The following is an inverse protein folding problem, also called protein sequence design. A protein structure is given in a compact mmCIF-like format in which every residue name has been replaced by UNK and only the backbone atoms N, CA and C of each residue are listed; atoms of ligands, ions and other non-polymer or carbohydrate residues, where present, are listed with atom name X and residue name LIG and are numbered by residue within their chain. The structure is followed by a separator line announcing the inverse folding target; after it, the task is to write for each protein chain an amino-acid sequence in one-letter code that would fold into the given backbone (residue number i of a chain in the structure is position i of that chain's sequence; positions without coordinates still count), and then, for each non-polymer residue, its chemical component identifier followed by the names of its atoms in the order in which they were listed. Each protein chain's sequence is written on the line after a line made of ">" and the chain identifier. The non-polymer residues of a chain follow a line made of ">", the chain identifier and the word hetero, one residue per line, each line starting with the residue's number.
data_IF_189946479822
#
_entry.id   IF_189946479822
#
_cell.length_a   1.000
_cell.length_b   1.000
_cell.length_c   1.000
_cell.angle_alpha   90.00
_cell.angle_beta   90.00
_cell.angle_gamma   90.00
#
_symmetry.space_group_name_H-M   'P 1'
#
loop_
_entity.id
_entity.type
_entity.pdbx_description
1 polymer ?
#
# COMPACT_ATOMS: atom_id res chain seq x y z
N UNK A 1 10.70 1.78 10.39
CA UNK A 1 9.45 2.99 10.50
C UNK A 1 9.35 3.08 9.27
N UNK A 2 7.54 3.27 8.74
CA UNK A 2 6.73 3.50 7.92
C UNK A 2 7.13 4.53 7.28
N UNK A 3 7.81 4.44 6.09
CA UNK A 3 7.29 5.85 4.82
C UNK A 3 6.38 6.69 5.09
N UNK A 4 4.87 5.88 4.43
CA UNK A 4 3.50 6.51 4.76
C UNK A 4 3.03 6.25 6.04
N UNK A 5 1.87 7.17 6.71
CA UNK A 5 1.34 7.28 7.37
C UNK A 5 -0.25 7.44 6.63
N UNK A 6 -0.93 6.90 8.30
CA UNK A 6 -2.55 7.25 7.72
C UNK A 6 -3.07 8.26 6.92
N UNK A 7 -3.61 8.15 6.00
CA UNK A 7 -4.73 9.11 5.54
C UNK A 7 -3.37 10.20 4.45
N UNK A 8 -2.30 9.54 3.97
CA UNK A 8 -0.86 9.95 3.41
C UNK A 8 -1.88 9.02 1.47
N UNK A 9 -1.65 10.27 0.87
CA UNK A 9 -2.65 9.82 -0.54
C UNK A 9 -1.07 9.52 -1.20
N UNK A 10 -1.18 8.10 -1.70
CA UNK A 10 0.05 7.51 -2.73
C UNK A 10 -0.58 7.07 -3.94
N UNK A 11 0.38 6.24 -4.52
CA UNK A 11 -0.07 6.15 -5.76
C UNK A 11 1.16 4.62 -6.03
N UNK A 12 0.54 3.51 -6.70
CA UNK A 12 0.76 2.29 -6.91
C UNK A 12 2.09 2.51 -7.72
N UNK A 13 2.97 2.67 -7.66
CA UNK A 13 4.02 2.61 -9.21
C UNK A 13 3.89 1.28 -10.33
N UNK A 14 4.61 1.96 -11.09
CA UNK A 14 4.61 1.08 -12.31
C UNK A 14 4.89 -0.47 -12.23
N UNK A 15 5.74 -0.63 -11.19
CA UNK A 15 6.49 -2.17 -10.70
C UNK A 15 5.44 -2.64 -9.83
N UNK A 16 4.42 -2.02 -9.34
CA UNK A 16 3.24 -3.02 -8.30
C UNK A 16 2.73 -3.92 -9.21
N UNK A 17 1.78 -4.77 -8.62
CA UNK A 17 0.74 -5.75 -9.20
C UNK A 17 0.00 -5.26 -9.63
N UNK A 18 -0.45 -5.75 -10.87
CA UNK A 18 -2.08 -5.12 -11.51
C UNK A 18 -3.27 -4.77 -10.88
N UNK A 19 -3.13 -5.60 -9.93
CA UNK A 19 -4.51 -5.95 -8.72
C UNK A 19 -4.01 -4.51 -8.37
N UNK A 20 -2.94 -3.64 -7.83
CA UNK A 20 -2.91 -2.97 -7.27
C UNK A 20 -3.08 -1.31 -8.17
N UNK A 21 -3.70 -1.29 -9.45
CA UNK A 21 -4.00 -0.60 -10.16
C UNK A 21 -2.67 0.31 -10.33
N UNK A 22 -1.72 0.16 -10.91
CA UNK A 22 -0.53 1.23 -11.14
C UNK A 22 -0.57 2.37 -11.59
N UNK A 23 -0.50 3.48 -11.13
CA UNK A 23 -0.68 4.65 -11.26
C UNK A 23 -2.06 5.94 -10.58
N UNK A 24 -3.18 4.83 -10.10
CA UNK A 24 -4.10 5.23 -9.66
C UNK A 24 -4.11 5.68 -8.56
N UNK A 25 -4.96 6.93 -8.09
CA UNK A 25 -4.59 7.75 -6.35
C UNK A 25 -5.54 6.34 -5.83
N UNK A 26 -4.64 6.73 -4.37
CA UNK A 26 -5.06 5.74 -3.54
C UNK A 26 -4.82 6.45 -1.75
N UNK A 27 -5.09 6.03 -0.68
CA UNK A 27 -4.88 6.55 0.76
C UNK A 27 -4.72 5.19 1.41
N UNK A 28 -4.05 5.74 2.48
CA UNK A 28 -3.31 4.31 3.30
C UNK A 28 -4.15 4.35 4.49
N UNK A 29 -5.05 3.43 4.39
CA UNK A 29 -5.86 2.77 5.26
C UNK A 29 -5.54 2.02 6.57
N UNK A 30 -4.61 1.67 6.39
CA UNK A 30 -3.94 0.32 6.90
C UNK A 30 -2.26 0.81 6.88
N UNK A 31 -1.37 0.24 8.12
CA UNK A 31 -0.33 -0.21 8.31
C UNK A 31 0.19 -1.69 9.08
N UNK A 32 1.29 -2.55 8.48
CA UNK A 32 1.47 -3.26 9.05
C UNK A 32 3.26 -3.16 9.12
N UNK A 33 3.62 -3.13 10.68
CA UNK A 33 5.32 -3.21 10.61
C UNK A 33 5.46 -3.98 11.21
N UNK A 34 4.88 -5.11 11.88
CA UNK A 34 4.98 -6.25 12.11
C UNK A 34 4.13 -7.42 11.93
N UNK A 35 4.61 -8.19 11.00
CA UNK A 35 3.52 -9.57 9.98
C UNK A 35 2.81 -9.75 11.40
N UNK A 36 2.02 -10.09 11.78
CA UNK A 36 0.64 -10.86 12.58
C UNK A 36 0.09 -11.36 11.92
N UNK A 37 0.08 -12.97 11.59
CA UNK A 37 -1.17 -13.53 10.67
C UNK A 37 -0.49 -14.13 9.88
N UNK A 38 -1.48 -15.62 9.45
CA UNK A 38 -1.20 -16.23 8.17
C UNK A 38 -1.18 -15.56 6.99
N UNK A 39 -1.68 -14.76 6.51
CA UNK A 39 -2.50 -14.30 5.52
C UNK A 39 -1.14 -12.88 4.82
N UNK A 40 -0.03 -12.38 6.22
CA UNK A 40 0.69 -11.52 5.83
C UNK A 40 1.88 -12.50 5.27
N UNK A 41 1.95 -12.84 5.33
CA UNK A 41 3.14 -14.29 5.91
C UNK A 41 4.13 -14.32 3.94
N UNK A 42 2.76 -13.95 3.06
CA UNK A 42 2.60 -14.19 1.75
C UNK A 42 3.78 -12.75 1.35
N UNK A 43 3.65 -12.08 1.92
CA UNK A 43 4.34 -10.83 1.41
C UNK A 43 5.99 -10.87 1.79
N UNK A 44 7.16 -10.64 1.07
CA UNK A 44 8.43 -10.26 1.65
C UNK A 44 8.80 -9.91 2.85
N UNK A 45 9.82 -9.63 3.46
CA UNK A 45 9.88 -8.78 4.27
C UNK A 45 10.29 -6.93 4.44
N UNK A 46 8.99 -6.64 5.07
CA UNK A 46 8.67 -4.72 4.70
C UNK A 46 7.74 -4.59 5.47
N UNK A 47 7.34 -3.30 5.52
CA UNK A 47 5.93 -2.55 5.81
C UNK A 47 5.14 -2.93 4.60
N UNK A 48 3.64 -3.37 4.81
CA UNK A 48 2.76 -3.74 4.38
C UNK A 48 1.63 -2.85 4.42
N UNK A 49 1.31 -2.33 3.48
CA UNK A 49 -0.17 -0.96 3.61
C UNK A 49 -1.40 -1.79 3.17
N UNK A 50 -2.84 -0.87 3.54
CA UNK A 50 -3.70 -1.50 2.94
C UNK A 50 -4.37 -0.24 3.03
N UNK A 51 -3.89 0.23 1.52
CA UNK A 51 -4.33 1.31 0.38
C UNK A 51 -6.32 1.17 -0.02
N UNK A 52 -6.66 2.51 0.42
CA UNK A 52 -8.40 2.35 -0.59
C UNK A 52 -8.28 3.45 -1.30
N UNK A 53 -8.58 3.04 -3.06
CA UNK A 53 -9.04 3.58 -3.82
C UNK A 53 -10.15 4.76 -3.89
N UNK A 54 -10.57 5.51 -4.82
CA UNK A 54 -11.47 6.08 -5.05
C UNK A 54 -12.96 5.70 -5.16
N UNK A 55 -12.73 4.35 -5.79
CA UNK A 55 -14.04 3.46 -5.67
C UNK A 55 -14.37 2.41 -4.11
N UNK A 56 -13.44 3.05 -3.45
CA UNK A 56 -13.94 2.28 -2.16
C UNK A 56 -13.46 0.79 -1.74
N UNK A 57 -12.57 0.39 -3.08
CA UNK A 57 -11.80 -0.64 -3.15
C UNK A 57 -10.50 -0.56 -2.16
N UNK A 58 -10.07 -1.70 -1.50
CA UNK A 58 -8.91 -1.75 -0.74
C UNK A 58 -7.87 -2.78 -1.23
N UNK A 59 -6.60 -2.87 -1.03
CA UNK A 59 -5.70 -3.85 -1.20
C UNK A 59 -4.63 -3.49 -0.29
N UNK A 60 -3.95 -4.63 0.18
CA UNK A 60 -2.56 -4.94 0.89
C UNK A 60 -1.56 -4.77 -0.44
N UNK A 61 -0.39 -3.57 -0.33
CA UNK A 61 0.41 -3.32 -1.43
C UNK A 61 2.25 -3.49 -0.41
N UNK A 62 3.54 -4.12 -0.51
CA UNK A 62 4.20 -3.64 -0.08
C UNK A 62 4.94 -2.04 -0.43
N UNK A 63 5.68 -1.33 0.52
CA UNK A 63 5.75 -0.21 0.88
C UNK A 63 6.68 0.10 -0.27
N UNK A 64 7.80 -0.94 -0.94
CA UNK A 64 8.58 -0.25 -2.23
C UNK A 64 7.57 -0.03 -3.57
N UNK A 65 6.38 -0.56 -3.81
CA UNK A 65 5.29 -0.22 -4.78
C UNK A 65 4.80 0.70 -4.04
N UNK A 66 4.56 1.71 -3.61
CA UNK A 66 3.75 3.23 -3.27
C UNK A 66 5.16 3.98 -3.33
N UNK A 67 4.48 5.23 -3.89
CA UNK A 67 5.22 6.79 -4.39
C UNK A 67 4.30 7.41 -3.49
N UNK A 68 4.70 8.97 -3.05
CA UNK A 68 3.58 9.75 -2.65
C UNK A 68 3.18 10.39 -3.31
N UNK A 69 1.89 10.84 -3.54
CA UNK A 69 1.23 11.59 -5.08
C UNK A 69 1.54 13.57 -4.52
N UNK A 70 2.40 13.78 -5.38
CA UNK A 70 3.03 15.06 -5.08
C UNK A 70 1.30 16.13 -5.60
N UNK A 71 0.99 16.64 -4.94
CA UNK A 71 -0.02 17.27 -5.28
C UNK A 71 0.17 19.06 -6.07
#
# INVERSE_FOLDING_TARGET
>A
MPLFNYDDIVKPTHTAPSSARPGSKAWVVGIYEIRHGDFLKKFPDGVVYTIEFEDGMSIEVEEVHLERCDM
#
